data_IF_008254477052
#
_entry.id   IF_008254477052
#
_cell.length_a   1.000
_cell.length_b   1.000
_cell.length_c   1.000
_cell.angle_alpha   90.00
_cell.angle_beta   90.00
_cell.angle_gamma   90.00
#
_symmetry.space_group_name_H-M   'P 1'
#
loop_
_entity.id
_entity.type
_entity.pdbx_description
1 polymer ?
#
# COMPACT_ATOMS: atom_id res chain seq x y z
N UNK A 1 3.63 3.65 14.47
CA UNK A 1 3.90 3.20 12.68
C UNK A 1 4.95 1.96 13.39
N UNK A 2 5.26 1.04 12.15
CA UNK A 2 6.73 0.27 12.37
C UNK A 2 8.25 0.93 11.27
N UNK A 3 8.08 2.70 11.18
CA UNK A 3 8.81 3.25 11.27
C UNK A 3 9.50 4.19 11.64
N UNK A 4 8.79 4.57 13.17
CA UNK A 4 9.11 5.47 14.38
C UNK A 4 10.33 4.87 14.57
N UNK A 5 11.23 6.30 14.69
CA UNK A 5 12.38 6.36 15.25
C UNK A 5 13.90 5.89 14.44
N UNK A 6 13.35 5.50 12.89
CA UNK A 6 14.01 5.21 12.22
C UNK A 6 14.64 6.76 11.40
N UNK A 7 15.91 6.88 10.98
CA UNK A 7 16.19 7.57 10.09
C UNK A 7 15.90 7.60 8.43
N UNK A 8 16.39 8.28 7.46
CA UNK A 8 15.65 8.40 6.34
C UNK A 8 16.72 7.48 5.74
N UNK A 9 17.87 6.58 5.87
CA UNK A 9 19.25 5.85 5.43
C UNK A 9 18.90 4.57 5.77
N UNK A 10 18.06 4.44 7.16
CA UNK A 10 17.61 3.20 8.05
C UNK A 10 15.93 2.83 7.13
N UNK A 11 15.06 3.73 6.72
CA UNK A 11 14.17 3.36 6.33
C UNK A 11 14.47 2.85 4.60
N UNK A 12 15.19 3.33 3.71
CA UNK A 12 15.36 3.05 2.52
C UNK A 12 16.58 1.69 2.09
N UNK A 13 16.90 1.19 3.36
CA UNK A 13 18.22 0.30 3.44
C UNK A 13 17.56 -1.34 3.07
N UNK A 14 17.96 -1.73 1.79
CA UNK A 14 17.53 -2.69 1.79
C UNK A 14 18.15 -3.92 2.96
N UNK A 15 17.17 -4.86 3.68
CA UNK A 15 17.53 -5.83 4.03
C UNK A 15 17.75 -7.12 4.18
N UNK A 16 16.76 -7.26 2.75
CA UNK A 16 16.35 -8.61 2.45
C UNK A 16 17.13 -8.89 0.79
N UNK A 17 17.11 -10.04 0.64
CA UNK A 17 17.54 -10.33 -1.05
C UNK A 17 16.88 -9.65 -1.98
N UNK A 18 15.67 -9.69 -1.71
CA UNK A 18 14.72 -8.71 -3.25
C UNK A 18 14.85 -7.40 -3.08
N UNK A 19 15.62 -6.92 -1.92
CA UNK A 19 15.81 -5.35 -2.21
C UNK A 19 15.06 -4.68 -1.54
N UNK A 20 13.81 -5.45 -1.31
CA UNK A 20 12.86 -4.51 0.01
C UNK A 20 13.40 -3.83 0.42
N UNK A 21 12.58 -2.71 0.74
CA UNK A 21 13.00 -1.68 2.17
C UNK A 21 11.51 -1.23 3.16
N UNK A 22 11.92 -0.90 4.18
CA UNK A 22 10.79 -0.39 5.28
C UNK A 22 9.58 0.70 4.49
N UNK A 23 10.55 2.05 3.83
CA UNK A 23 9.66 2.65 2.74
C UNK A 23 9.10 2.55 1.55
N UNK A 24 9.93 1.11 1.01
CA UNK A 24 9.25 0.68 -0.11
C UNK A 24 7.59 -0.23 -0.13
N UNK A 25 7.93 -1.12 1.19
CA UNK A 25 6.68 -1.42 2.05
C UNK A 25 5.33 -0.21 2.15
N UNK A 26 5.58 0.94 2.67
CA UNK A 26 4.91 2.11 2.07
C UNK A 26 4.18 2.16 1.55
N UNK A 27 5.22 2.59 -0.11
CA UNK A 27 4.69 3.44 -0.97
C UNK A 27 4.18 2.17 -1.64
N UNK A 28 4.38 1.10 -2.07
CA UNK A 28 3.83 -0.49 -2.08
C UNK A 28 1.68 -0.44 -1.47
N UNK A 29 2.13 -0.30 0.08
CA UNK A 29 0.74 0.07 0.56
C UNK A 29 -0.03 0.95 -0.16
N UNK A 30 0.30 1.93 -0.33
CA UNK A 30 -0.22 3.25 -1.05
C UNK A 30 -1.16 3.08 -2.31
N UNK A 31 -0.37 2.19 -3.23
CA UNK A 31 -0.49 1.66 -4.26
C UNK A 31 -1.76 0.58 -4.45
N UNK A 32 -1.66 -0.20 -3.64
CA UNK A 32 -2.61 -1.39 -3.64
C UNK A 32 -4.33 -0.54 -2.59
N UNK A 33 -3.75 0.63 -1.83
CA UNK A 33 -5.29 1.25 -1.43
C UNK A 33 -5.86 1.59 -2.20
N UNK A 34 -5.20 2.55 -2.98
CA UNK A 34 -6.05 3.24 -4.44
C UNK A 34 -6.04 2.31 -5.41
N UNK A 35 -5.64 1.43 -5.91
CA UNK A 35 -5.90 0.52 -6.60
C UNK A 35 -7.27 0.04 -6.24
N UNK A 36 -7.11 -0.89 -5.57
CA UNK A 36 -8.24 -1.78 -4.57
C UNK A 36 -9.54 -0.75 -4.71
N UNK A 37 -9.37 0.20 -3.64
CA UNK A 37 -10.55 1.00 -3.38
C UNK A 37 -10.98 2.15 -4.54
N UNK A 38 -10.37 2.98 -5.22
CA UNK A 38 -10.40 3.77 -5.93
C UNK A 38 -10.67 3.82 -7.57
N UNK A 39 -9.74 2.99 -7.78
CA UNK A 39 -9.98 2.50 -9.70
C UNK A 39 -10.84 1.01 -9.39
N UNK A 40 -10.30 0.12 -8.80
CA UNK A 40 -11.09 -1.20 -9.03
C UNK A 40 -12.71 -0.87 -8.64
N UNK A 41 -13.11 -0.73 -7.13
CA UNK A 41 -13.76 -0.86 -6.76
C UNK A 41 -14.78 0.39 -6.62
N UNK A 42 -14.54 1.77 -6.83
CA UNK A 42 -15.18 3.10 -7.56
C UNK A 42 -15.08 3.66 -8.39
N UNK A 43 -14.41 2.40 -9.27
CA UNK A 43 -14.89 2.74 -11.07
C UNK A 43 -14.22 4.12 -11.17
N UNK A 44 -12.92 4.51 -10.17
CA UNK A 44 -12.52 6.32 -10.50
C UNK A 44 -11.65 6.42 -11.90
N UNK A 45 -12.29 7.57 -12.77
CA UNK A 45 -10.97 7.56 -14.23
C UNK A 45 -9.93 8.05 -13.42
N UNK A 46 -9.27 7.21 -12.76
CA UNK A 46 -7.97 7.42 -12.15
C UNK A 46 -6.51 6.41 -12.70
N UNK A 47 -5.32 6.41 -12.72
CA UNK A 47 -4.58 5.44 -13.20
C UNK A 47 -4.10 5.05 -11.54
N UNK A 48 -3.59 3.25 -11.90
CA UNK A 48 -3.08 2.90 -10.92
C UNK A 48 -1.85 3.59 -10.52
N UNK A 49 -1.27 3.81 -9.25
CA UNK A 49 -0.15 4.36 -9.01
C UNK A 49 1.13 3.79 -9.14
N UNK A 50 2.70 4.66 -9.42
CA UNK A 50 3.62 3.93 -9.59
C UNK A 50 4.07 2.61 -10.68
N UNK A 51 3.23 2.57 -11.58
CA UNK A 51 3.59 2.00 -12.80
C UNK A 51 3.70 2.79 -13.78
N UNK A 52 5.08 2.65 -14.78
CA UNK A 52 6.34 3.21 -15.06
C UNK A 52 5.45 3.00 -16.69
N UNK A 53 6.24 4.09 -17.39
CA UNK A 53 5.49 4.14 -18.87
C UNK A 53 5.62 2.61 -19.68
N UNK A 54 6.67 1.80 -19.71
CA UNK A 54 6.10 0.22 -20.47
C UNK A 54 5.61 -0.43 -19.71
N UNK A 55 5.13 -0.04 -18.51
CA UNK A 55 4.00 -1.09 -17.81
C UNK A 55 4.68 -1.87 -16.61
N UNK A 56 5.74 -1.55 -16.66
CA UNK A 56 6.10 -2.20 -15.12
C UNK A 56 6.18 -1.75 -13.83
N UNK A 57 5.47 -2.21 -13.12
CA UNK A 57 5.41 -1.58 -11.59
C UNK A 57 6.39 -1.30 -10.65
N UNK A 58 6.66 -0.08 -10.11
CA UNK A 58 7.95 0.35 -9.47
C UNK A 58 7.36 0.74 -8.17
N UNK A 59 6.18 0.04 -7.34
CA UNK A 59 6.08 0.34 -6.48
C UNK A 59 6.54 -0.16 -4.90
N UNK A 60 7.23 -0.93 -5.01
CA UNK A 60 8.52 -0.97 -3.92
C UNK A 60 10.00 -0.12 -4.26
N UNK A 61 9.33 0.25 -5.18
CA UNK A 61 11.24 1.39 -5.74
C UNK A 61 11.02 2.76 -4.99
N UNK A 62 12.10 3.25 -4.25
CA UNK A 62 12.06 4.38 -3.50
C UNK A 62 12.71 5.01 -4.65
N UNK A 63 12.26 6.05 -5.66
CA UNK A 63 12.88 6.99 -6.77
C UNK A 63 13.62 8.37 -5.74
N UNK A 64 14.58 8.59 -6.92
CA UNK A 64 15.44 9.98 -6.17
C UNK A 64 14.96 10.76 -5.73
N UNK A 65 13.46 11.22 -6.33
CA UNK A 65 12.70 12.16 -6.02
C UNK A 65 11.49 11.81 -4.66
N UNK A 66 11.47 10.96 -3.97
CA UNK A 66 11.03 10.00 -3.20
C UNK A 66 11.19 10.71 -1.64
N UNK A 67 10.68 11.39 -1.03
CA UNK A 67 10.99 11.46 0.64
C UNK A 67 10.17 10.42 1.53
N UNK A 68 10.75 10.34 2.74
CA UNK A 68 10.26 9.65 3.35
C UNK A 68 8.71 10.55 3.92
N UNK A 69 8.54 11.56 4.18
CA UNK A 69 7.06 12.57 4.32
C UNK A 69 6.02 12.39 2.84
N UNK A 70 6.62 12.46 1.38
CA UNK A 70 5.98 12.10 0.45
C UNK A 70 5.36 11.02 0.74
N UNK A 71 6.00 9.84 0.75
CA UNK A 71 5.45 9.04 1.03
C UNK A 71 4.68 8.16 1.85
N UNK A 72 5.03 8.45 3.40
CA UNK A 72 3.92 8.60 4.40
C UNK A 72 2.99 9.45 4.11
N UNK A 73 2.69 10.81 3.97
CA UNK A 73 1.39 11.11 3.05
C UNK A 73 0.60 10.61 2.63
N UNK A 74 1.29 10.08 1.38
CA UNK A 74 0.59 9.77 0.07
C UNK A 74 -0.25 8.21 0.74
N UNK A 75 0.24 7.33 1.41
CA UNK A 75 0.28 6.34 2.53
C UNK A 75 -1.60 6.44 3.43
N UNK A 76 -1.49 7.64 4.24
CA UNK A 76 -2.18 8.44 4.87
C UNK A 76 -3.87 8.55 3.84
N UNK A 77 -3.11 9.63 3.02
CA UNK A 77 -4.27 10.07 1.63
C UNK A 77 -4.92 8.79 1.21
N UNK A 78 -4.46 7.83 0.74
CA UNK A 78 -4.57 6.45 0.31
C UNK A 78 -5.89 5.61 1.26
N UNK A 79 -5.29 5.69 2.32
CA UNK A 79 -6.34 5.33 3.32
C UNK A 79 -7.69 6.18 3.70
N UNK A 80 -7.57 7.24 3.64
CA UNK A 80 -8.23 8.09 3.77
C UNK A 80 -9.55 8.16 2.72
N UNK A 81 -9.26 7.98 1.36
CA UNK A 81 -9.76 7.65 0.27
C UNK A 81 -10.46 6.54 0.36
N UNK A 82 -9.87 5.11 0.97
CA UNK A 82 -10.14 4.60 0.77
C UNK A 82 -11.43 4.21 1.80
N UNK A 83 -11.33 5.03 3.03
CA UNK A 83 -12.21 4.97 4.04
C UNK A 83 -13.76 5.74 3.46
N UNK A 84 -13.31 6.91 2.52
CA UNK A 84 -14.81 7.31 2.15
C UNK A 84 -15.46 6.55 0.89
N UNK A 85 -14.45 5.70 0.31
CA UNK A 85 -15.43 5.38 -0.70
C UNK A 85 -16.20 3.57 0.23
N UNK A 86 -15.03 2.93 1.44
CA UNK A 86 -16.29 2.64 2.04
C UNK A 86 -17.23 2.76 2.73
N UNK A 87 -17.61 4.46 2.67
CA UNK A 87 -18.25 5.05 3.65
C UNK A 87 -19.67 5.18 2.51
N UNK A 88 -19.20 5.69 0.93
CA UNK A 88 -20.35 6.17 -0.31
C UNK A 88 -20.81 5.09 -0.25
N UNK A 89 -20.13 3.47 -0.38
CA UNK A 89 -21.05 2.72 -0.77
C UNK A 89 -22.19 2.12 -0.02
N UNK A 90 -22.21 2.59 1.68
CA UNK A 90 -23.27 2.18 2.60
C UNK A 90 -23.29 0.97 3.19
N UNK A 91 -22.79 0.10 2.65
CA UNK A 91 -22.41 -1.43 2.58
C UNK A 91 -21.56 -2.49 2.38
N UNK A 92 -21.46 -2.91 3.41
CA UNK A 92 -20.23 -3.88 2.69
C UNK A 92 -20.56 -5.58 1.72
N UNK A 93 -21.82 -5.30 1.66
CA UNK A 93 -22.81 -6.35 0.67
C UNK A 93 -22.59 -5.42 -0.93
N UNK A 94 -22.56 -4.00 -1.13
CA UNK A 94 -22.43 -3.42 -2.21
C UNK A 94 -21.25 -4.02 -3.06
N UNK A 95 -22.04 -4.08 -4.53
CA UNK A 95 -20.85 -4.89 -5.56
C UNK A 95 -20.71 -3.98 -7.11
N UNK A 96 -19.43 -4.19 -7.66
CA UNK A 96 -19.62 -3.24 -9.27
C UNK A 96 -19.21 -4.35 -9.86
N UNK A 97 -19.39 -4.05 -11.11
CA UNK A 97 -18.91 -4.83 -12.17
C UNK A 97 -17.60 -4.42 -12.93
N UNK A 98 -16.83 -5.31 -12.09
CA UNK A 98 -15.43 -5.36 -12.81
C UNK A 98 -14.63 -5.94 -14.05
N UNK A 99 -13.59 -4.95 -14.77
CA UNK A 99 -14.35 -5.67 -16.75
C UNK A 99 -13.10 -6.54 -16.44
N UNK A 100 -11.84 -7.05 -15.54
CA UNK A 100 -11.77 -8.65 -15.42
C UNK A 100 -11.89 -9.87 -15.30
N UNK A 101 -12.39 -9.15 -13.82
CA UNK A 101 -12.65 -10.06 -12.31
C UNK A 101 -14.61 -10.56 -12.79
N UNK A 102 -14.84 -9.65 -13.05
CA UNK A 102 -16.50 -9.60 -12.87
C UNK A 102 -17.32 -9.30 -12.05
N UNK A 103 -18.05 -9.82 -11.39
CA UNK A 103 -18.50 -8.90 -10.05
C UNK A 103 -17.42 -9.12 -8.96
N UNK A 104 -17.28 -7.73 -8.43
CA UNK A 104 -16.50 -7.37 -7.47
C UNK A 104 -17.03 -6.52 -6.21
N UNK A 105 -16.97 -7.25 -4.81
CA UNK A 105 -17.72 -7.49 -3.63
C UNK A 105 -16.43 -5.83 -2.24
N UNK A 106 -17.73 -5.22 -2.35
CA UNK A 106 -16.98 -4.12 -0.90
C UNK A 106 -15.89 -5.42 -0.31
N UNK A 107 -17.06 -6.53 0.67
CA UNK A 107 -16.44 -6.91 1.46
C UNK A 107 -15.17 -7.85 0.90
N UNK A 108 -15.09 -8.79 -0.07
CA UNK A 108 -13.70 -9.19 -0.39
C UNK A 108 -12.75 -8.07 -1.03
N UNK A 109 -12.87 -6.69 -1.19
CA UNK A 109 -11.75 -6.05 -1.57
C UNK A 109 -11.27 -5.63 0.57
N UNK A 110 -12.30 -4.97 1.17
CA UNK A 110 -11.76 -5.08 2.36
C UNK A 110 -10.96 -5.98 3.45
N UNK A 111 -11.35 -7.41 2.85
CA UNK A 111 -10.93 -8.58 3.70
C UNK A 111 -9.72 -8.67 3.08
N UNK A 112 -9.52 -8.59 1.76
CA UNK A 112 -7.82 -8.60 0.63
C UNK A 112 -7.35 -7.38 1.40
N UNK A 113 -7.38 -6.33 1.54
CA UNK A 113 -6.95 -5.02 2.03
C UNK A 113 -6.71 -5.77 3.13
N UNK A 114 -7.28 -6.00 4.46
CA UNK A 114 -6.57 -6.58 5.76
C UNK A 114 -5.67 -7.54 5.44
N UNK A 115 -5.43 -8.46 4.63
CA UNK A 115 -4.73 -10.00 4.40
C UNK A 115 -3.83 -8.91 3.71
N UNK A 116 -3.84 -7.96 3.07
CA UNK A 116 -2.12 -7.43 2.31
C UNK A 116 -1.80 -7.12 3.21
N UNK A 117 -2.51 -5.61 4.10
CA UNK A 117 -1.74 -4.88 4.85
C UNK A 117 -0.90 -6.07 6.14
N UNK A 118 -1.89 -6.96 6.54
CA UNK A 118 -0.95 -7.81 7.43
C UNK A 118 0.08 -8.47 7.12
N UNK A 119 0.08 -9.16 5.92
CA UNK A 119 1.36 -9.81 4.95
C UNK A 119 2.95 -8.24 5.09
N UNK A 120 1.90 -7.57 4.83
CA UNK A 120 3.27 -6.51 4.90
C UNK A 120 3.73 -6.06 5.99
N UNK A 121 2.50 -5.83 7.06
CA UNK A 121 3.44 -5.38 8.45
C UNK A 121 4.28 -6.81 8.99
N UNK A 122 4.22 -8.01 8.34
CA UNK A 122 4.84 -8.82 9.27
C UNK A 122 6.59 -8.76 8.18
N UNK A 123 6.86 -8.73 7.12
CA UNK A 123 7.29 -7.87 6.13
C UNK A 123 8.10 -7.12 6.99
N UNK A 124 7.39 -5.85 7.10
CA UNK A 124 7.83 -4.65 8.59
C UNK A 124 8.54 -5.23 9.67
N UNK A 125 7.87 -6.08 10.20
CA UNK A 125 8.64 -6.15 11.90
C UNK A 125 9.76 -6.94 11.38
N UNK A 126 10.17 -7.91 10.59
CA UNK A 126 11.32 -8.62 9.95
C UNK A 126 12.38 -7.31 9.20
N UNK A 127 12.44 -6.97 8.67
CA UNK A 127 13.00 -5.78 8.56
C UNK A 127 13.50 -4.60 9.26
N UNK A 128 12.39 -4.51 10.36
CA UNK A 128 12.74 -3.55 11.51
C UNK A 128 13.66 -4.02 12.12
N UNK A 129 13.14 -5.23 12.77
CA UNK A 129 14.39 -6.01 13.85
C UNK A 129 15.75 -6.06 12.91
N UNK A 130 16.18 -6.43 11.51
CA UNK A 130 17.22 -6.74 11.11
C UNK A 130 17.92 -5.04 11.18
N UNK A 131 17.14 -3.84 11.14
CA UNK A 131 17.73 -2.92 11.26
C UNK A 131 18.12 -2.54 12.89
N UNK A 132 17.46 -2.69 13.81
CA UNK A 132 17.88 -2.18 14.83
C UNK A 132 17.38 -2.76 16.31
N UNK A 133 17.46 -3.95 16.10
CA UNK A 133 15.88 -5.06 16.59
C UNK A 133 15.50 -5.08 17.62
N UNK A 134 14.47 -4.12 17.24
CA UNK A 134 13.01 -4.07 17.85
C UNK A 134 12.21 -5.19 16.92
N UNK A 135 11.74 -5.90 18.09
CA UNK A 135 10.52 -7.05 17.48
C UNK A 135 9.42 -6.48 17.59
N UNK A 136 8.34 -7.05 16.54
CA UNK A 136 7.61 -7.12 16.66
C UNK A 136 6.22 -7.17 17.38
N UNK A 137 4.92 -6.76 18.10
CA UNK A 137 4.03 -6.98 18.91
C UNK A 137 3.13 -8.29 18.47
#
# INVERSE_FOLDING_TARGET
>A
MKLEGLDDDQLRRPMVPSGVCLLGLVKHLTAVEHGWFVVDFAQAEEQYLFVRADGTEADFTIDPGDTTESVVSGYVQACERGRAVVEAAGSLEATVQHPEVGELGLRWVVTHMIEETARHNGHADIIRELIDGATGD
#
